data_IF_555069514760
#
_entry.id   IF_555069514760
#
_cell.length_a   1.000
_cell.length_b   1.000
_cell.length_c   1.000
_cell.angle_alpha   90.00
_cell.angle_beta   90.00
_cell.angle_gamma   90.00
#
_symmetry.space_group_name_H-M   'P 1'
#
loop_
_entity.id
_entity.type
_entity.pdbx_description
1 polymer ?
#
# COMPACT_ATOMS: atom_id res chain seq x y z
N UNK A 1 -14.53 -0.43 -19.79
CA UNK A 1 -13.84 -1.55 -19.49
C UNK A 1 -13.52 -0.93 -17.99
N UNK A 2 -13.79 -2.20 -17.03
CA UNK A 2 -13.66 -1.80 -15.67
C UNK A 2 -12.71 -2.52 -15.07
N UNK A 3 -11.67 -1.88 -14.03
CA UNK A 3 -10.23 -2.44 -13.68
C UNK A 3 -10.29 -2.23 -12.46
N UNK A 4 -10.07 -3.21 -11.41
CA UNK A 4 -10.21 -3.25 -9.80
C UNK A 4 -8.14 -2.99 -9.68
N UNK A 5 -8.03 -2.17 -8.78
CA UNK A 5 -6.94 -2.09 -7.95
C UNK A 5 -7.28 -2.11 -6.59
N UNK A 6 -6.56 -3.71 -6.19
CA UNK A 6 -6.36 -3.73 -5.05
C UNK A 6 -5.51 -3.20 -4.12
N UNK A 7 -5.16 -3.78 -2.75
CA UNK A 7 -4.37 -2.66 -2.01
C UNK A 7 -2.66 -2.80 -2.30
N UNK A 8 -2.33 -3.84 -2.75
CA UNK A 8 -1.23 -3.76 -3.32
C UNK A 8 -0.73 -2.94 -4.63
N UNK A 9 -1.66 -2.26 -5.21
CA UNK A 9 -1.90 -1.43 -6.12
C UNK A 9 -2.09 0.06 -5.42
N UNK A 10 -3.43 0.37 -4.67
CA UNK A 10 -3.07 1.58 -4.07
C UNK A 10 -1.88 1.46 -3.20
N UNK A 11 -1.46 1.06 -2.75
CA UNK A 11 -0.40 1.48 -1.94
C UNK A 11 0.63 1.95 -2.71
N UNK A 12 1.38 1.92 -3.74
CA UNK A 12 2.16 2.17 -4.56
C UNK A 12 1.76 4.22 -5.12
N UNK A 13 0.42 4.11 -5.12
CA UNK A 13 -0.50 5.55 -5.43
C UNK A 13 -0.29 6.05 -4.50
N UNK A 14 0.14 6.21 -3.26
CA UNK A 14 0.07 6.75 -1.99
C UNK A 14 1.27 7.06 -1.76
N UNK A 15 2.83 5.84 -2.23
CA UNK A 15 3.96 5.85 -1.90
C UNK A 15 4.77 5.52 -3.05
N UNK A 16 5.45 6.41 -3.54
CA UNK A 16 6.59 5.84 -4.67
C UNK A 16 7.75 5.42 -4.67
N UNK A 17 7.76 4.05 -5.07
CA UNK A 17 9.17 3.53 -5.08
C UNK A 17 9.80 2.85 -6.93
N UNK A 18 10.70 2.66 -6.80
CA UNK A 18 11.12 2.27 -8.34
C UNK A 18 10.24 0.49 -8.70
N UNK A 19 10.04 0.29 -7.79
CA UNK A 19 9.02 -0.90 -7.79
C UNK A 19 7.89 -0.44 -8.01
N UNK A 20 7.12 0.62 -7.85
CA UNK A 20 5.76 1.03 -7.97
C UNK A 20 5.45 2.45 -8.93
N UNK A 21 6.69 2.80 -9.74
CA UNK A 21 6.50 3.65 -11.14
C UNK A 21 5.90 3.13 -12.11
N UNK A 22 5.83 1.79 -12.57
CA UNK A 22 5.15 1.13 -13.76
C UNK A 22 3.56 1.39 -13.18
N UNK A 23 3.38 0.79 -12.10
CA UNK A 23 1.51 1.31 -12.23
C UNK A 23 1.50 2.91 -12.36
N UNK A 24 2.13 3.53 -12.02
CA UNK A 24 1.46 4.84 -12.26
C UNK A 24 1.79 5.40 -14.06
N UNK A 25 2.71 4.85 -14.68
CA UNK A 25 2.90 4.87 -16.08
C UNK A 25 1.75 4.42 -16.99
N UNK A 26 1.51 2.88 -16.70
CA UNK A 26 0.07 2.47 -17.03
C UNK A 26 -1.02 3.13 -16.56
N UNK A 27 -1.37 3.56 -15.51
CA UNK A 27 -2.39 4.39 -15.41
C UNK A 27 -2.87 5.84 -16.20
N UNK A 28 -1.56 6.48 -16.51
CA UNK A 28 -1.25 7.78 -16.90
C UNK A 28 -1.90 7.40 -18.33
N UNK A 29 -1.21 6.73 -19.54
CA UNK A 29 -1.77 5.73 -20.14
C UNK A 29 -2.98 5.51 -20.32
N UNK A 30 -3.81 5.02 -19.06
CA UNK A 30 -4.90 4.28 -19.37
C UNK A 30 -6.22 5.45 -18.89
N UNK A 31 -5.96 6.06 -18.14
CA UNK A 31 -6.85 7.12 -17.70
C UNK A 31 -7.01 8.00 -18.77
N UNK A 32 -5.97 8.26 -20.13
CA UNK A 32 -6.03 9.12 -21.61
C UNK A 32 -7.06 8.46 -22.30
N UNK A 33 -7.66 7.16 -21.85
CA UNK A 33 -8.66 6.34 -22.50
C UNK A 33 -9.92 6.33 -21.97
N UNK A 34 -10.91 7.24 -22.34
CA UNK A 34 -11.70 7.37 -22.14
C UNK A 34 -13.12 6.78 -21.62
N UNK A 35 -12.64 5.42 -22.05
CA UNK A 35 -13.37 4.23 -21.77
C UNK A 35 -13.28 3.33 -20.35
N UNK A 36 -12.39 4.08 -19.51
CA UNK A 36 -11.96 3.21 -18.09
C UNK A 36 -12.41 3.98 -16.74
N UNK A 37 -12.78 2.70 -16.19
CA UNK A 37 -13.12 2.83 -14.72
C UNK A 37 -12.35 2.53 -13.88
N UNK A 38 -11.75 2.95 -12.91
CA UNK A 38 -11.12 2.04 -11.80
C UNK A 38 -12.20 2.10 -10.41
N UNK A 39 -11.83 0.71 -9.71
CA UNK A 39 -12.34 0.14 -8.63
C UNK A 39 -11.24 -0.42 -7.93
N UNK A 40 -12.00 -0.41 -6.34
CA UNK A 40 -11.42 -1.19 -5.21
C UNK A 40 -12.04 -1.61 -4.86
N UNK A 41 -12.10 -3.00 -3.63
CA UNK A 41 -12.74 -3.21 -2.80
C UNK A 41 -12.98 -2.35 -1.20
N UNK A 42 -14.23 -2.28 -0.62
CA UNK A 42 -13.71 -1.27 1.03
C UNK A 42 -12.87 -2.08 1.69
N UNK A 43 -12.77 -3.86 2.21
CA UNK A 43 -11.75 -4.18 2.20
C UNK A 43 -10.23 -3.59 2.40
N UNK A 44 -9.81 -3.82 0.75
CA UNK A 44 -9.21 -2.92 0.17
C UNK A 44 -8.33 -1.60 1.01
N UNK A 45 -9.52 -0.89 1.23
CA UNK A 45 -9.34 0.40 1.51
C UNK A 45 -8.72 0.19 3.13
N UNK A 46 -9.48 -0.69 3.97
CA UNK A 46 -9.40 -0.70 5.10
C UNK A 46 -8.07 -1.69 5.42
N UNK A 47 -7.46 -2.22 4.20
CA UNK A 47 -6.03 -2.71 4.59
C UNK A 47 -4.73 -2.08 4.60
N UNK A 48 -5.12 -0.84 3.54
CA UNK A 48 -4.30 0.40 2.80
C UNK A 48 -4.21 1.09 4.32
N UNK A 49 -5.10 0.85 5.05
CA UNK A 49 -5.04 2.21 6.46
C UNK A 49 -4.57 1.41 7.21
N UNK A 50 -4.26 0.26 7.12
CA UNK A 50 -3.75 -0.44 8.77
C UNK A 50 -2.52 -0.77 8.58
N UNK A 51 -1.96 -0.85 6.84
CA UNK A 51 -0.62 -0.90 6.33
C UNK A 51 -0.07 0.95 6.88
N UNK A 52 -0.69 1.77 6.62
CA UNK A 52 -0.26 2.72 6.88
C UNK A 52 0.19 3.04 8.25
N UNK A 53 -0.54 2.82 9.43
CA UNK A 53 -0.72 2.68 10.71
C UNK A 53 0.56 2.05 11.16
N UNK A 54 0.40 0.91 11.07
CA UNK A 54 1.48 -0.44 11.68
C UNK A 54 2.68 0.27 11.07
N UNK A 55 2.81 0.89 9.75
CA UNK A 55 4.36 1.45 9.21
C UNK A 55 4.33 2.74 10.04
N UNK A 56 3.81 3.40 10.44
CA UNK A 56 3.66 4.60 10.98
C UNK A 56 4.18 4.63 12.58
N UNK A 57 3.76 3.15 12.90
CA UNK A 57 4.22 3.09 14.38
C UNK A 57 5.61 2.47 14.22
N UNK A 58 5.87 1.62 13.65
CA UNK A 58 7.14 1.13 13.41
C UNK A 58 8.30 2.81 12.90
N UNK A 59 7.96 3.37 12.24
CA UNK A 59 8.80 4.65 12.00
C UNK A 59 8.73 5.70 13.61
N UNK A 60 8.06 5.48 13.99
CA UNK A 60 7.84 6.18 15.37
C UNK A 60 8.83 5.54 16.38
N UNK A 61 8.78 4.62 16.63
CA UNK A 61 9.86 3.21 17.16
C UNK A 61 11.15 3.51 16.85
N UNK A 62 11.70 3.93 15.21
CA UNK A 62 12.93 3.70 14.64
C UNK A 62 13.31 5.35 15.47
N UNK A 63 12.16 6.38 15.06
CA UNK A 63 12.43 7.99 15.86
C UNK A 63 12.72 7.47 17.52
N UNK A 64 12.49 7.10 18.45
CA UNK A 64 12.72 7.07 19.76
C UNK A 64 14.11 5.86 19.57
N UNK A 65 14.52 5.58 18.58
CA UNK A 65 15.78 4.62 18.91
C UNK A 65 16.72 5.69 18.32
N UNK A 66 16.69 6.24 16.93
CA UNK A 66 17.41 7.15 17.10
C UNK A 66 17.56 8.54 17.72
N UNK A 67 16.73 9.10 19.00
CA UNK A 67 16.87 9.73 19.79
C UNK A 67 17.77 9.05 20.69
N UNK A 68 17.78 7.77 21.22
CA UNK A 68 19.07 7.57 22.05
C UNK A 68 20.30 7.13 21.34
N UNK A 69 20.35 7.08 20.32
CA UNK A 69 21.54 6.97 19.46
C UNK A 69 21.78 7.90 19.32
N UNK A 70 21.14 9.40 19.21
CA UNK A 70 22.08 10.51 18.92
C UNK A 70 22.39 10.86 20.73
N UNK A 71 21.52 10.86 21.72
CA UNK A 71 22.24 11.04 23.18
C UNK A 71 23.68 10.44 23.52
N UNK A 72 23.68 9.17 22.69
CA UNK A 72 24.74 8.53 22.85
C UNK A 72 26.27 9.11 22.74
N UNK A 73 26.16 9.68 21.25
CA UNK A 73 27.03 10.00 20.37
C UNK A 73 26.67 11.44 20.61
N UNK A 74 26.36 11.85 21.42
CA UNK A 74 26.12 13.76 21.80
C UNK A 74 26.51 14.63 20.50
N UNK A 75 25.47 14.58 19.57
CA UNK A 75 26.08 15.00 18.38
C UNK A 75 25.15 16.16 18.17
N UNK A 76 25.05 17.59 17.37
CA UNK A 76 23.68 18.02 17.18
C UNK A 76 24.34 18.33 16.04
N UNK A 77 24.52 18.19 14.99
CA UNK A 77 24.73 18.79 13.66
C UNK A 77 23.41 17.66 13.31
N UNK A 78 22.64 18.21 12.05
CA UNK A 78 21.36 17.68 11.70
C UNK A 78 21.59 16.72 10.95
N UNK A 79 23.01 17.07 9.96
CA UNK A 79 22.95 16.17 8.99
C UNK A 79 23.11 15.10 9.13
N UNK A 80 24.42 14.74 10.58
CA UNK A 80 24.36 13.35 11.37
C UNK A 80 22.93 12.91 12.03
N UNK A 81 22.00 13.91 12.25
CA UNK A 81 20.91 13.23 13.68
C UNK A 81 19.85 12.80 12.08
N UNK A 82 20.12 13.33 10.69
CA UNK A 82 19.40 12.99 9.75
C UNK A 82 20.03 11.14 9.14
N UNK A 83 21.44 10.99 9.30
CA UNK A 83 21.66 9.73 9.37
C UNK A 83 21.59 8.76 10.08
N UNK A 84 21.33 9.37 11.81
CA UNK A 84 21.11 8.42 12.62
C UNK A 84 19.70 7.95 12.42
N UNK A 85 18.79 9.36 11.99
CA UNK A 85 17.24 8.21 12.51
C UNK A 85 17.37 7.65 10.69
N UNK A 86 17.51 7.97 9.74
CA UNK A 86 17.41 6.89 8.13
C UNK A 86 18.06 5.51 8.46
N UNK A 87 19.16 5.38 9.39
CA UNK A 87 19.64 3.78 10.10
C UNK A 87 18.74 3.25 10.68
N UNK A 88 17.90 4.31 11.09
CA UNK A 88 17.15 3.44 12.25
C UNK A 88 16.06 2.97 11.74
N UNK A 89 15.24 3.61 10.99
CA UNK A 89 14.57 2.78 9.73
C UNK A 89 14.83 1.87 8.89
N UNK A 90 16.17 1.49 8.24
CA UNK A 90 16.52 0.59 7.79
C UNK A 90 16.66 -0.65 8.61
N UNK A 91 16.89 -0.11 9.53
CA UNK A 91 16.93 -1.64 10.69
C UNK A 91 15.58 -2.12 11.00
N UNK A 92 14.69 -1.69 10.30
CA UNK A 92 13.32 -2.40 11.56
C UNK A 92 13.36 -3.41 10.09
N UNK A 93 12.08 -4.63 10.39
CA UNK A 93 11.56 -5.59 9.97
C UNK A 93 11.51 -5.25 8.57
N UNK A 94 10.52 -4.00 7.68
CA UNK A 94 10.49 -3.58 6.83
C UNK A 94 11.31 -2.53 6.35
N UNK A 95 12.23 -2.65 6.81
CA UNK A 95 13.43 -1.32 6.81
C UNK A 95 13.21 -0.80 5.47
N UNK A 96 13.52 -1.48 3.90
CA UNK A 96 13.28 -0.83 2.77
C UNK A 96 12.01 -0.01 2.54
N UNK A 97 11.02 -0.60 2.72
CA UNK A 97 9.65 0.06 2.18
C UNK A 97 9.84 1.46 3.16
N UNK A 98 9.95 1.01 4.48
CA UNK A 98 9.90 1.94 5.71
C UNK A 98 10.64 3.08 5.20
N UNK A 99 12.05 3.39 4.94
CA UNK A 99 13.01 4.04 4.78
C UNK A 99 12.66 4.78 3.48
N UNK A 100 11.98 4.39 2.93
CA UNK A 100 11.44 5.14 1.25
C UNK A 100 10.31 5.56 1.96
N UNK A 101 9.15 5.18 2.45
CA UNK A 101 7.98 5.81 2.98
C UNK A 101 8.49 7.03 3.76
N UNK A 102 9.35 6.90 4.98
CA UNK A 102 9.51 7.72 5.63
C UNK A 102 10.79 8.96 6.01
N UNK A 103 11.24 8.37 4.79
CA UNK A 103 12.93 8.98 5.28
C UNK A 103 12.70 10.79 4.75
N UNK A 104 11.79 11.19 3.95
CA UNK A 104 12.06 12.52 3.37
C UNK A 104 11.37 13.32 4.30
N UNK A 105 10.93 13.02 5.12
CA UNK A 105 10.32 13.70 6.70
C UNK A 105 11.76 14.63 7.19
N UNK A 106 13.19 14.39 6.44
CA UNK A 106 13.98 15.18 6.68
C UNK A 106 14.22 16.03 5.64
N UNK A 107 13.63 16.43 5.07
CA UNK A 107 13.21 17.45 3.89
C UNK A 107 12.84 18.46 4.15
N UNK A 108 13.17 19.54 5.36
CA UNK A 108 11.98 20.43 5.79
C UNK A 108 13.11 21.47 6.50
N UNK A 109 12.25 23.03 5.87
CA UNK A 109 13.66 24.10 5.85
C UNK A 109 13.60 24.20 7.26
N UNK A 110 13.00 24.01 8.07
CA UNK A 110 12.51 24.20 9.55
C UNK A 110 14.14 23.20 10.33
N UNK A 111 14.56 22.35 9.68
CA UNK A 111 15.48 21.65 10.49
C UNK A 111 17.22 22.34 9.78
N UNK A 112 17.17 23.40 8.93
CA UNK A 112 18.32 24.17 8.50
C UNK A 112 18.87 25.02 9.81
N UNK A 113 18.26 25.56 10.38
CA UNK A 113 18.64 26.71 11.60
C UNK A 113 18.50 25.74 13.12
N UNK A 114 18.42 24.43 12.93
CA UNK A 114 18.18 23.80 14.08
C UNK A 114 19.42 24.31 15.32
N UNK A 115 19.54 24.58 16.64
CA UNK A 115 20.46 24.48 17.35
C UNK A 115 20.52 23.52 18.77
N UNK A 116 19.45 22.65 18.72
CA UNK A 116 18.97 21.86 19.52
C UNK A 116 18.64 20.54 18.86
N UNK A 117 19.09 19.43 19.55
CA UNK A 117 19.30 17.69 18.85
C UNK A 117 17.33 17.62 19.21
N UNK A 118 16.58 18.28 20.62
CA UNK A 118 15.42 18.01 20.91
C UNK A 118 14.58 18.85 19.65
N UNK A 119 14.82 19.64 19.47
CA UNK A 119 13.81 21.00 18.57
C UNK A 119 14.05 19.67 17.11
N UNK A 120 15.13 19.06 16.65
CA UNK A 120 15.04 18.37 15.51
C UNK A 120 13.89 17.04 15.35
N UNK A 121 14.30 16.15 16.53
CA UNK A 121 13.77 15.25 16.77
C UNK A 121 12.25 15.41 16.73
N UNK A 122 11.62 16.68 17.35
CA UNK A 122 10.34 16.95 17.26
C UNK A 122 9.32 17.66 16.03
N UNK A 123 10.45 18.09 15.31
CA UNK A 123 9.96 18.56 13.71
C UNK A 123 10.13 17.01 12.95
N UNK A 124 10.67 16.42 13.06
CA UNK A 124 10.65 14.96 12.42
C UNK A 124 9.37 14.39 12.85
N UNK A 125 9.47 14.26 13.94
CA UNK A 125 7.28 14.10 14.51
C UNK A 125 6.64 14.25 14.34
N UNK A 126 6.52 15.83 14.35
CA UNK A 126 5.43 15.98 13.36
C UNK A 126 5.63 15.81 12.04
N UNK A 127 6.30 15.81 11.28
CA UNK A 127 5.93 15.72 9.79
C UNK A 127 5.85 14.13 9.52
N UNK A 128 6.52 13.35 10.30
CA UNK A 128 5.84 11.97 10.30
C UNK A 128 4.17 11.78 10.31
N UNK A 129 3.79 12.88 11.72
CA UNK A 129 2.64 12.78 12.00
C UNK A 129 1.51 13.32 10.86
N UNK A 130 1.94 14.27 10.00
CA UNK A 130 1.55 15.50 8.75
C UNK A 130 1.34 14.22 7.83
N UNK A 131 2.79 13.72 7.76
CA UNK A 131 2.47 12.59 6.40
C UNK A 131 1.77 11.75 6.43
N UNK A 132 1.33 10.67 7.59
CA UNK A 132 0.17 10.11 7.78
C UNK A 132 -1.07 10.61 7.78
N UNK A 133 -1.16 11.52 8.40
CA UNK A 133 -2.40 12.13 7.93
C UNK A 133 -2.87 12.75 6.68
N UNK A 134 -2.16 12.66 5.80
CA UNK A 134 -1.97 12.92 4.37
C UNK A 134 -2.07 11.65 3.50
N UNK A 135 -1.41 11.01 3.92
CA UNK A 135 -1.61 9.21 3.28
C UNK A 135 -3.40 8.68 3.93
N UNK A 136 -3.84 9.09 5.10
CA UNK A 136 -5.17 8.73 5.04
C UNK A 136 -6.50 9.39 4.61
N UNK A 137 -6.11 10.56 4.78
CA UNK A 137 -6.74 11.88 4.20
C UNK A 137 -6.76 11.29 2.83
N UNK A 138 -6.12 10.84 1.68
CA UNK A 138 -6.17 10.29 0.46
C UNK A 138 -6.85 9.34 -0.09
N UNK A 139 -7.20 8.24 1.27
CA UNK A 139 -8.07 7.21 1.88
C UNK A 139 -9.57 7.07 2.05
N UNK A 140 -9.91 9.00 2.35
CA UNK A 140 -11.33 9.20 2.67
C UNK A 140 -12.55 8.83 1.29
N UNK A 141 -13.34 7.90 1.60
CA UNK A 141 -14.08 8.08 0.52
C UNK A 141 -15.34 8.80 0.84
N UNK A 142 -15.42 9.23 -0.34
CA UNK A 142 -16.48 10.53 -0.46
C UNK A 142 -17.10 9.93 -1.26
N UNK A 143 -18.54 9.75 -1.13
CA UNK A 143 -19.67 9.33 -1.92
C UNK A 143 -19.48 7.89 -2.96
N UNK A 144 -18.65 7.34 -2.28
CA UNK A 144 -18.19 5.97 -2.88
C UNK A 144 -17.30 6.10 -3.29
N UNK A 145 -16.48 7.47 -3.20
CA UNK A 145 -14.90 7.55 -4.51
C UNK A 145 -14.08 7.81 -3.07
N UNK A 146 -12.72 7.11 -3.62
CA UNK A 146 -11.35 7.41 -3.53
C UNK A 146 -10.66 8.30 -4.59
N UNK A 147 -10.27 9.41 -4.00
CA UNK A 147 -9.35 10.28 -5.20
C UNK A 147 -8.23 10.50 -4.66
N UNK A 148 -7.06 9.39 -5.94
CA UNK A 148 -5.96 9.93 -4.99
C UNK A 148 -5.06 10.90 -5.92
N UNK A 149 -4.47 12.23 -5.86
CA UNK A 149 -3.59 12.91 -5.98
C UNK A 149 -1.84 12.46 -6.13
N UNK A 150 -1.55 12.14 -7.09
CA UNK A 150 -0.31 12.34 -6.63
C UNK A 150 0.55 13.41 -6.73
N UNK A 151 0.30 14.44 -6.73
CA UNK A 151 0.69 16.16 -6.51
C UNK A 151 1.36 16.10 -4.72
N UNK A 152 0.80 15.40 -3.81
CA UNK A 152 0.45 15.34 -2.62
C UNK A 152 2.08 14.06 -1.90
N UNK A 153 2.67 13.44 -3.54
CA UNK A 153 3.17 12.37 -2.69
C UNK A 153 4.76 12.92 -3.01
N UNK A 154 5.82 12.94 -2.21
CA UNK A 154 6.93 12.93 -2.02
C UNK A 154 7.60 11.90 -2.57
N UNK A 155 8.65 12.00 -3.60
CA UNK A 155 9.18 10.71 -4.44
C UNK A 155 10.81 11.69 -4.41
N UNK A 156 12.25 10.62 -3.92
CA UNK A 156 13.33 11.28 -3.73
C UNK A 156 13.76 10.49 -4.31
N UNK A 157 13.76 9.11 -4.47
CA UNK A 157 14.71 8.19 -4.28
C UNK A 157 14.17 7.46 -5.30
N UNK A 158 13.49 7.97 -6.39
CA UNK A 158 12.85 7.10 -7.71
C UNK A 158 13.44 7.91 -8.94
N UNK A 159 14.21 7.13 -9.79
CA UNK A 159 14.75 7.35 -10.82
C UNK A 159 14.20 6.33 -12.51
N UNK A 160 12.81 6.74 -13.21
CA UNK A 160 12.73 7.91 -13.76
C UNK A 160 11.84 8.72 -12.59
N UNK A 161 11.60 10.74 -12.66
CA UNK A 161 11.18 10.69 -12.11
C UNK A 161 9.82 10.33 -12.03
N UNK A 162 8.97 10.59 -10.71
CA UNK A 162 7.94 10.52 -10.54
C UNK A 162 6.87 11.57 -11.14
N UNK A 163 5.49 10.95 -11.57
CA UNK A 163 4.62 11.62 -12.34
C UNK A 163 3.73 12.13 -10.80
N UNK A 164 4.37 13.45 -10.90
CA UNK A 164 3.26 14.63 -10.11
C UNK A 164 1.50 14.73 -10.38
N UNK A 165 1.74 14.58 -11.83
CA UNK A 165 0.76 14.89 -11.93
C UNK A 165 -0.37 13.72 -12.61
N UNK A 166 -0.63 13.41 -11.74
CA UNK A 166 -1.93 12.05 -11.67
C UNK A 166 -2.64 12.22 -10.59
N UNK A 167 -3.99 12.51 -11.26
CA UNK A 167 -5.12 12.11 -10.50
C UNK A 167 -6.13 11.41 -11.14
N UNK A 168 -7.12 10.49 -10.30
CA UNK A 168 -7.96 9.15 -10.35
C UNK A 168 -8.61 8.73 -9.03
N UNK A 169 -9.98 8.63 -9.73
CA UNK A 169 -11.13 8.48 -9.10
C UNK A 169 -11.22 6.58 -8.89
N UNK A 170 -11.09 6.26 -7.89
CA UNK A 170 -11.37 4.53 -7.60
C UNK A 170 -12.59 4.66 -7.09
N UNK A 171 -13.57 4.11 -7.85
CA UNK A 171 -15.08 3.55 -7.03
C UNK A 171 -14.73 2.32 -5.87
N UNK A 172 -15.50 2.69 -4.93
CA UNK A 172 -14.92 1.52 -3.93
C UNK A 172 -16.44 0.96 -4.09
N UNK A 173 -16.10 -0.54 -3.90
CA UNK A 173 -17.01 -1.24 -3.75
C UNK A 173 -17.25 -1.58 -2.24
N UNK A 174 -18.54 -2.00 -1.77
CA UNK A 174 -18.81 -2.96 -0.69
C UNK A 174 -18.34 -4.10 -0.62
N UNK A 175 -18.26 -4.55 0.29
CA UNK A 175 -17.82 -6.30 0.31
C UNK A 175 -19.32 -6.27 0.85
N UNK A 176 -19.99 -7.36 -0.14
CA UNK A 176 -21.33 -8.31 0.48
C UNK A 176 -20.95 -9.02 1.86
N UNK A 177 -20.04 -9.80 1.71
CA UNK A 177 -20.03 -10.76 2.69
C UNK A 177 -18.54 -10.37 3.10
N UNK A 178 -18.74 -10.08 5.06
CA UNK A 178 -17.44 -10.23 5.53
C UNK A 178 -16.73 -10.95 5.11
N UNK A 179 -15.26 -10.81 5.74
CA UNK A 179 -14.12 -11.87 5.57
C UNK A 179 -14.07 -13.01 6.46
N UNK A 180 -14.65 -12.77 7.70
CA UNK A 180 -14.85 -13.99 8.94
C UNK A 180 -16.27 -14.68 7.99
N UNK A 181 -16.96 -14.66 7.59
CA UNK A 181 -18.35 -15.15 6.91
C UNK A 181 -17.56 -16.01 5.46
N UNK A 182 -16.77 -15.02 4.88
CA UNK A 182 -16.34 -15.52 3.77
C UNK A 182 -14.66 -17.03 3.82
N UNK A 183 -14.41 -16.67 5.28
CA UNK A 183 -13.66 -17.53 6.10
C UNK A 183 -14.61 -19.02 6.27
N UNK A 184 -15.43 -18.59 7.23
CA UNK A 184 -16.50 -19.94 7.33
C UNK A 184 -17.02 -20.64 5.91
N UNK A 185 -17.42 -19.91 4.82
CA UNK A 185 -17.56 -20.32 3.66
C UNK A 185 -16.54 -20.97 3.17
N UNK A 186 -15.30 -20.45 2.48
CA UNK A 186 -13.87 -21.56 2.28
C UNK A 186 -13.52 -22.62 3.39
N UNK A 187 -14.03 -22.67 4.53
CA UNK A 187 -13.96 -23.61 5.52
C UNK A 187 -14.80 -24.78 4.75
N UNK A 188 -16.12 -24.78 4.58
CA UNK A 188 -17.19 -25.51 4.51
C UNK A 188 -16.96 -26.21 2.80
N UNK A 189 -16.65 -25.47 1.73
CA UNK A 189 -16.91 -25.59 0.25
C UNK A 189 -15.22 -26.03 0.03
N UNK A 190 -14.21 -25.62 0.66
CA UNK A 190 -12.30 -26.77 0.19
C UNK A 190 -12.20 -27.41 1.26
N UNK A 191 -11.91 -28.51 0.35
CA UNK A 191 -11.22 -29.92 0.80
C UNK A 191 -10.02 -29.12 2.15
N UNK A 192 -10.38 -30.28 3.06
CA UNK A 192 -9.31 -30.25 4.30
C UNK A 192 -7.86 -30.05 4.02
N UNK A 193 -7.51 -30.90 3.36
CA UNK A 193 -5.81 -31.30 2.73
C UNK A 193 -5.24 -29.74 1.99
N UNK A 194 -5.97 -28.78 1.66
CA UNK A 194 -6.19 -27.59 0.81
C UNK A 194 -5.99 -26.71 2.28
N UNK A 195 -6.96 -26.38 3.10
CA UNK A 195 -7.24 -25.97 4.35
C UNK A 195 -5.66 -26.02 4.77
N UNK A 196 -4.90 -27.44 5.45
CA UNK A 196 -3.94 -27.37 6.05
C UNK A 196 -2.88 -26.64 5.35
N UNK A 197 -2.62 -26.33 4.44
CA UNK A 197 -1.17 -25.81 3.81
C UNK A 197 -1.62 -24.91 3.44
N UNK A 198 -2.86 -23.74 3.96
CA UNK A 198 -3.27 -22.41 3.42
C UNK A 198 -2.96 -21.64 4.41
N UNK A 199 -2.11 -20.26 3.78
CA UNK A 199 -1.52 -19.66 5.32
C UNK A 199 -3.00 -18.59 4.97
N UNK A 200 -3.12 -17.97 5.97
CA UNK A 200 -4.02 -16.72 6.54
C UNK A 200 -4.05 -15.30 5.01
N UNK A 201 -3.04 -14.88 4.52
CA UNK A 201 -2.57 -14.00 3.76
C UNK A 201 -3.15 -14.74 2.45
N UNK A 202 -3.30 -16.01 1.71
CA UNK A 202 -3.79 -16.60 1.21
C UNK A 202 -5.00 -16.71 0.84
N UNK A 203 -5.66 -16.68 1.94
CA UNK A 203 -7.53 -16.91 1.98
C UNK A 203 -8.04 -14.75 2.23
N UNK A 204 -6.74 -14.36 2.40
CA UNK A 204 -7.32 -12.63 2.51
C UNK A 204 -7.08 -12.22 0.81
N UNK A 205 -5.88 -12.68 0.03
CA UNK A 205 -5.82 -12.72 -1.59
C UNK A 205 -7.17 -13.06 -2.35
N UNK A 206 -7.49 -14.38 -1.69
CA UNK A 206 -8.47 -14.67 -2.47
C UNK A 206 -9.47 -13.95 -1.98
N UNK A 207 -10.06 -13.22 -0.88
CA UNK A 207 -11.23 -12.58 -0.33
C UNK A 207 -11.46 -11.20 -1.57
N UNK A 208 -10.14 -10.72 -1.89
CA UNK A 208 -10.14 -9.53 -2.01
C UNK A 208 -10.34 -9.75 -4.03
N UNK A 209 -9.59 -11.14 -4.59
CA UNK A 209 -10.95 -11.76 -5.96
C UNK A 209 -12.46 -11.91 -5.77
N UNK A 210 -12.91 -12.53 -4.39
CA UNK A 210 -14.04 -12.81 -4.17
C UNK A 210 -14.95 -11.58 -4.28
N UNK A 211 -14.13 -10.46 -3.79
CA UNK A 211 -14.86 -9.18 -3.82
C UNK A 211 -15.26 -8.39 -4.78
N UNK A 212 -14.45 -8.26 -5.17
CA UNK A 212 -14.00 -7.35 -6.83
C UNK A 212 -14.91 -8.42 -7.74
N UNK A 213 -14.90 -9.56 -8.11
CA UNK A 213 -15.14 -10.44 -8.97
C UNK A 213 -17.12 -10.94 -8.30
N UNK A 214 -17.55 -11.03 -7.35
CA UNK A 214 -18.79 -10.80 -6.92
C UNK A 214 -19.65 -10.08 -6.82
N UNK A 215 -19.14 -9.14 -6.12
CA UNK A 215 -19.91 -7.46 -5.82
C UNK A 215 -19.74 -6.73 -6.83
N UNK A 216 -18.18 -6.85 -7.16
CA UNK A 216 -17.87 -5.64 -8.25
C UNK A 216 -19.02 -5.91 -9.61
N UNK A 217 -19.08 -7.15 -10.27
CA UNK A 217 -18.61 -7.88 -11.36
C UNK A 217 -17.04 -7.19 -12.30
N UNK A 218 -16.35 -7.36 -12.08
CA UNK A 218 -14.97 -6.53 -12.46
C UNK A 218 -13.80 -8.02 -12.70
N UNK A 219 -13.86 -7.79 -13.68
CA UNK A 219 -13.06 -9.24 -14.52
C UNK A 219 -11.63 -8.73 -14.63
N UNK A 220 -11.03 -7.74 -14.97
CA UNK A 220 -9.86 -7.37 -14.76
C UNK A 220 -8.71 -6.40 -13.69
N UNK A 221 -8.09 -7.12 -13.11
CA UNK A 221 -7.47 -6.94 -11.68
C UNK A 221 -6.01 -6.33 -11.48
N UNK A 222 -5.40 -5.51 -11.04
CA UNK A 222 -4.32 -4.69 -11.61
C UNK A 222 -3.39 -5.20 -9.97
N UNK A 223 -2.05 -5.49 -10.15
CA UNK A 223 -1.56 -6.03 -8.60
C UNK A 223 -0.15 -5.92 -8.92
N UNK A 224 0.47 -5.26 -8.15
CA UNK A 224 2.11 -5.26 -8.05
C UNK A 224 2.63 -6.29 -7.03
N UNK A 225 2.18 -6.69 -6.62
CA UNK A 225 2.23 -8.46 -5.86
C UNK A 225 2.57 -9.37 -6.90
N UNK A 226 3.78 -9.59 -6.65
CA UNK A 226 3.87 -10.85 -7.60
C UNK A 226 3.68 -12.12 -6.74
N UNK A 227 3.41 -11.92 -5.71
CA UNK A 227 3.07 -13.59 -4.77
C UNK A 227 1.29 -13.47 -4.91
N UNK A 228 1.19 -12.94 -4.88
CA UNK A 228 -0.76 -12.67 -5.35
C UNK A 228 -0.53 -13.24 -6.81
N UNK A 229 -0.12 -12.63 -7.91
CA UNK A 229 -0.64 -12.74 -9.11
C UNK A 229 -0.17 -14.79 -9.04
N UNK A 230 0.99 -14.84 -8.86
CA UNK A 230 1.21 -16.42 -8.76
C UNK A 230 0.15 -17.39 -8.15
N UNK A 231 0.00 -16.93 -6.68
CA UNK A 231 -0.84 -18.49 -6.06
C UNK A 231 -2.02 -17.73 -6.36
N UNK A 232 -2.87 -16.53 -7.24
CA UNK A 232 -4.71 -17.02 -7.54
C UNK A 232 -4.08 -17.64 -9.05
N UNK A 233 -2.95 -17.64 -9.98
CA UNK A 233 -3.09 -18.55 -10.96
C UNK A 233 -3.13 -19.65 -10.68
N UNK A 234 -2.09 -20.25 -9.58
CA UNK A 234 -2.07 -21.56 -9.35
C UNK A 234 -3.67 -22.10 -8.86
N UNK A 235 -4.45 -21.16 -7.71
CA UNK A 235 -5.85 -21.65 -7.07
C UNK A 235 -6.94 -21.69 -8.22
N UNK A 236 -6.58 -20.71 -9.63
CA UNK A 236 -7.74 -21.26 -10.33
C UNK A 236 -7.32 -21.92 -10.85
N UNK A 237 -6.20 -22.22 -11.18
CA UNK A 237 -6.13 -23.27 -12.33
C UNK A 237 -6.24 -24.91 -11.56
N UNK A 238 -5.82 -24.83 -10.33
CA UNK A 238 -5.68 -26.44 -10.03
C UNK A 238 -6.12 -26.67 -8.87
N UNK A 239 -6.93 -26.21 -8.32
CA UNK A 239 -8.22 -26.38 -7.35
C UNK A 239 -9.46 -26.18 -7.76
N UNK A 240 -10.06 -26.87 -7.94
CA UNK A 240 -11.38 -26.95 -8.62
C UNK A 240 -12.39 -26.64 -7.90
N UNK A 241 -12.09 -26.76 -6.91
CA UNK A 241 -13.08 -25.99 -5.80
C UNK A 241 -13.26 -24.51 -5.79
N UNK A 242 -12.05 -23.53 -6.25
CA UNK A 242 -12.41 -22.01 -6.55
C UNK A 242 -13.17 -22.09 -8.07
N UNK A 243 -13.32 -22.91 -8.81
CA UNK A 243 -14.11 -22.55 -9.90
C UNK A 243 -15.52 -22.49 -9.67
N UNK A 244 -15.89 -22.80 -8.50
CA UNK A 244 -17.67 -22.28 -8.15
C UNK A 244 -17.44 -21.27 -7.58
N UNK A 245 -15.83 -20.66 -7.44
CA UNK A 245 -16.19 -19.22 -6.45
C UNK A 245 -15.52 -18.28 -7.62
N UNK A 246 -15.24 -18.33 -8.89
CA UNK A 246 -15.18 -17.80 -9.78
C UNK A 246 -14.95 -18.13 -11.23
N UNK A 247 -14.94 -17.45 -12.32
CA UNK A 247 -15.19 -17.98 -13.62
C UNK A 247 -13.80 -17.79 -14.18
N UNK A 248 -12.63 -18.84 -14.23
CA UNK A 248 -11.61 -18.81 -14.65
C UNK A 248 -11.00 -18.30 -16.33
N UNK A 249 -12.57 -18.10 -16.74
CA UNK A 249 -12.19 -17.83 -18.03
C UNK A 249 -12.28 -16.42 -18.20
N UNK A 250 -12.60 -15.86 -16.95
CA UNK A 250 -12.97 -13.88 -17.05
C UNK A 250 -12.40 -13.29 -16.35
N UNK A 251 -11.82 -13.93 -15.21
CA UNK A 251 -11.06 -13.52 -14.59
C UNK A 251 -9.54 -13.45 -14.82
N UNK A 252 -9.06 -12.17 -15.14
CA UNK A 252 -7.75 -11.71 -15.55
C UNK A 252 -7.17 -11.16 -14.60
N UNK A 253 -5.87 -10.95 -13.74
CA UNK A 253 -4.98 -10.42 -12.78
C UNK A 253 -3.86 -10.09 -13.64
N UNK A 254 -3.67 -9.09 -13.97
CA UNK A 254 -2.90 -8.34 -14.69
C UNK A 254 -1.65 -8.12 -13.78
N UNK A 255 -0.28 -8.57 -13.92
CA UNK A 255 1.26 -8.26 -13.34
C UNK A 255 1.36 -6.77 -13.61
N UNK A 256 1.73 -5.66 -12.73
CA UNK A 256 2.04 -4.61 -13.47
C UNK A 256 3.38 -4.51 -13.09
N UNK A 257 4.77 -4.76 -13.72
CA UNK A 257 6.03 -4.57 -13.35
C UNK A 257 6.83 -3.29 -14.00
#
# INVERSE_FOLDING_TARGET
MKIALETSSIMPLLEVTPRTSPLQQNLKIVIQKNDIQFFTDLYSIKEASQQITTSFENAIKSLEKAIKTASIINTRDTKILSVIFIKSLCENWYGREETLRWSDVIIDKRLYDIKNCSDFFIIIKENLLRKKDKYMSSLQINNGVVSINCKEIQSYWVNPPFIKELKFDIKVIDNNTPLEEFFLKIQSDIKSSFLGNTKINDIVDIYHLYSIYNDGNINEIWSCNQLFVKRHKKYLSSVDEFKNLFDESLVKIKRIK
#
